data_IF_293814199193
#
_entry.id   IF_293814199193
#
_cell.length_a   1.000
_cell.length_b   1.000
_cell.length_c   1.000
_cell.angle_alpha   90.00
_cell.angle_beta   90.00
_cell.angle_gamma   90.00
#
_symmetry.space_group_name_H-M   'P 1'
#
loop_
_entity.id
_entity.type
_entity.pdbx_description
1 polymer ?
#
# COMPACT_ATOMS: atom_id res chain seq x y z
N UNK A 1 12.48 10.45 -1.84
CA UNK A 1 13.49 9.45 -2.12
C UNK A 1 13.07 8.25 -2.19
N UNK A 2 13.63 7.39 -2.94
CA UNK A 2 13.33 5.71 -3.28
C UNK A 2 14.14 5.05 -2.60
N UNK A 3 13.55 3.89 -2.02
CA UNK A 3 14.44 2.62 -1.37
C UNK A 3 14.16 1.92 -1.91
N UNK A 4 14.97 0.65 -2.77
CA UNK A 4 14.46 -1.04 -3.28
C UNK A 4 14.97 -1.95 -2.24
N UNK A 5 14.10 -2.86 -2.39
CA UNK A 5 14.29 -4.17 -1.50
C UNK A 5 13.64 -4.81 -2.29
N UNK A 6 14.13 -6.28 -2.65
CA UNK A 6 14.42 -7.21 -3.07
C UNK A 6 13.93 -8.59 -2.25
N UNK A 7 12.53 -8.93 -2.16
CA UNK A 7 12.11 -10.01 -1.53
C UNK A 7 12.61 -11.58 -2.09
N UNK A 8 13.05 -12.05 -1.75
CA UNK A 8 14.12 -13.21 -2.10
C UNK A 8 13.33 -14.55 -1.58
N UNK A 9 12.67 -15.32 -2.74
CA UNK A 9 11.95 -16.18 -2.20
C UNK A 9 12.46 -17.16 -2.26
N UNK A 10 11.79 -18.55 -1.97
CA UNK A 10 12.47 -19.40 -1.29
C UNK A 10 11.86 -20.74 -2.80
N UNK A 11 12.87 -21.83 -3.18
CA UNK A 11 12.39 -22.27 -3.68
C UNK A 11 13.06 -21.85 -5.75
N UNK A 12 13.93 -20.94 -5.73
CA UNK A 12 14.29 -20.21 -6.91
C UNK A 12 13.18 -19.14 -8.01
N UNK A 13 12.45 -18.98 -6.84
CA UNK A 13 11.69 -18.11 -7.74
C UNK A 13 11.79 -16.61 -7.86
N UNK A 14 11.41 -15.71 -9.05
CA UNK A 14 12.41 -14.57 -9.48
C UNK A 14 11.95 -13.77 -8.45
N UNK A 15 13.11 -13.15 -7.92
CA UNK A 15 12.63 -11.68 -6.53
C UNK A 15 11.67 -11.00 -7.13
N UNK A 16 11.12 -10.67 -5.69
CA UNK A 16 9.47 -9.43 -5.89
C UNK A 16 10.57 -7.97 -5.39
N UNK A 17 10.19 -7.64 -6.20
CA UNK A 17 10.65 -5.81 -6.42
C UNK A 17 9.76 -4.99 -5.78
N UNK A 18 10.42 -4.42 -4.66
CA UNK A 18 9.23 -3.30 -3.82
C UNK A 18 10.00 -2.13 -4.15
N UNK A 19 10.04 -1.03 -4.29
CA UNK A 19 10.60 0.57 -4.07
C UNK A 19 9.86 1.27 -3.20
N UNK A 20 10.22 1.88 -1.71
CA UNK A 20 9.21 2.39 -0.79
C UNK A 20 9.56 3.72 -0.85
N UNK A 21 8.82 4.46 -1.13
CA UNK A 21 8.58 5.89 -1.93
C UNK A 21 9.16 6.22 -0.13
N UNK A 22 9.95 7.60 0.22
CA UNK A 22 10.13 7.90 1.75
C UNK A 22 10.13 9.55 1.55
N UNK A 23 9.62 10.42 2.64
CA UNK A 23 9.61 12.00 2.46
C UNK A 23 10.15 11.91 3.89
N UNK A 24 11.05 12.83 4.39
CA UNK A 24 11.65 14.08 5.68
C UNK A 24 10.47 14.82 6.21
N UNK A 25 9.66 14.76 7.03
CA UNK A 25 8.77 15.21 7.91
C UNK A 25 9.37 16.54 8.31
N UNK A 26 8.96 17.62 7.80
CA UNK A 26 9.65 18.63 8.13
C UNK A 26 9.31 19.34 9.50
N UNK A 27 8.22 19.13 10.18
CA UNK A 27 7.94 19.80 11.45
C UNK A 27 8.56 18.86 12.35
N UNK A 28 9.16 17.30 12.37
CA UNK A 28 9.23 16.24 13.35
C UNK A 28 10.64 15.88 12.84
N UNK A 29 11.24 15.80 11.59
CA UNK A 29 12.67 15.74 11.03
C UNK A 29 12.20 14.76 10.63
N UNK A 30 12.24 13.32 11.45
CA UNK A 30 11.91 11.88 10.90
C UNK A 30 11.53 11.90 9.54
N UNK A 31 12.31 10.90 8.90
CA UNK A 31 12.13 9.83 7.47
C UNK A 31 10.59 8.84 8.00
N UNK A 32 9.76 9.07 6.96
CA UNK A 32 8.55 8.45 6.48
C UNK A 32 7.90 7.74 5.37
N UNK A 33 8.10 6.77 5.08
CA UNK A 33 7.36 6.02 3.86
C UNK A 33 6.00 5.86 3.57
N UNK A 34 5.65 6.67 2.91
CA UNK A 34 4.31 7.05 2.49
C UNK A 34 3.79 6.32 1.21
N UNK A 35 4.69 5.55 0.59
CA UNK A 35 4.09 4.61 -0.79
C UNK A 35 5.23 3.31 -1.09
N UNK A 36 4.50 2.38 -1.28
CA UNK A 36 5.22 1.03 -1.88
C UNK A 36 4.74 0.92 -3.38
N UNK A 37 5.96 0.72 -4.24
CA UNK A 37 5.48 0.67 -5.43
C UNK A 37 6.01 -1.02 -5.67
N UNK A 38 5.26 -2.15 -5.76
CA UNK A 38 5.13 -3.32 -6.10
C UNK A 38 5.25 -3.81 -7.52
N UNK A 39 6.42 -4.03 -8.77
CA UNK A 39 6.64 -4.75 -9.86
C UNK A 39 6.22 -3.04 -10.43
N UNK A 40 6.50 -2.20 -9.93
CA UNK A 40 6.63 -0.90 -11.03
C UNK A 40 5.11 -0.45 -10.55
N UNK A 41 3.92 -0.92 -9.87
CA UNK A 41 3.05 -0.17 -9.15
C UNK A 41 3.02 0.36 -8.17
N UNK A 42 2.50 1.60 -8.25
CA UNK A 42 1.84 2.55 -6.79
C UNK A 42 0.83 2.25 -6.26
N UNK A 43 1.51 1.68 -4.82
CA UNK A 43 -0.22 1.02 -4.05
C UNK A 43 -1.02 2.53 -3.74
N UNK A 44 -0.43 3.18 -3.68
CA UNK A 44 -1.37 4.78 -3.52
C UNK A 44 -2.01 4.91 -4.45
N UNK A 45 -1.58 5.25 -5.86
CA UNK A 45 -2.75 5.36 -6.79
C UNK A 45 -3.30 4.56 -7.21
N UNK A 46 -2.92 2.72 -6.81
CA UNK A 46 -3.91 1.80 -7.25
C UNK A 46 -5.26 2.27 -6.63
N UNK A 47 -4.99 1.92 -4.68
CA UNK A 47 -6.11 2.67 -3.95
C UNK A 47 -6.62 3.79 -4.54
N UNK A 48 -6.48 4.81 -4.90
CA UNK A 48 -7.09 5.91 -5.41
C UNK A 48 -8.14 5.45 -6.43
N UNK A 49 -7.03 4.82 -7.23
CA UNK A 49 -8.47 4.38 -8.60
C UNK A 49 -9.64 3.51 -8.24
N UNK A 50 -9.15 2.13 -7.41
CA UNK A 50 -10.08 1.24 -6.80
C UNK A 50 -11.33 2.68 -6.23
N UNK A 51 -10.95 3.33 -4.98
CA UNK A 51 -11.78 4.13 -4.31
C UNK A 51 -12.08 4.88 -5.01
N UNK A 52 -11.84 5.66 -6.41
CA UNK A 52 -12.42 7.28 -6.75
C UNK A 52 -14.10 6.42 -7.08
N UNK A 53 -14.50 5.34 -7.47
CA UNK A 53 -15.99 5.33 -7.51
C UNK A 53 -16.75 5.25 -6.19
N UNK A 54 -16.28 4.48 -5.14
CA UNK A 54 -17.19 4.94 -3.84
C UNK A 54 -17.09 6.17 -3.66
N UNK A 55 -15.98 6.87 -3.71
CA UNK A 55 -16.16 7.63 -3.18
C UNK A 55 -16.86 9.16 -3.86
N UNK A 56 -16.87 9.04 -5.25
CA UNK A 56 -17.82 9.85 -5.81
C UNK A 56 -18.87 9.54 -5.99
N UNK A 57 -19.55 7.87 -5.57
CA UNK A 57 -20.91 7.90 -5.48
C UNK A 57 -21.94 7.95 -4.10
N UNK A 58 -20.93 7.41 -2.87
CA UNK A 58 -21.35 7.23 -1.87
C UNK A 58 -20.83 8.39 -0.34
N UNK A 59 -19.37 9.13 -1.00
CA UNK A 59 -18.79 9.66 0.02
C UNK A 59 -17.64 9.14 0.43
N UNK A 60 -17.20 10.10 1.67
CA UNK A 60 -15.71 9.09 2.26
C UNK A 60 -16.76 8.59 3.62
N UNK A 61 -17.46 8.73 4.26
CA UNK A 61 -17.96 7.90 5.07
C UNK A 61 -18.31 6.32 4.50
N UNK A 62 -19.32 6.38 3.77
CA UNK A 62 -19.14 4.96 2.98
C UNK A 62 -17.80 4.20 2.88
N UNK A 63 -16.65 4.73 2.40
CA UNK A 63 -15.33 4.04 2.13
C UNK A 63 -14.63 3.67 3.31
N UNK A 64 -14.81 4.80 4.22
CA UNK A 64 -14.52 4.57 5.42
C UNK A 64 -14.76 2.99 6.49
N UNK A 65 -16.29 3.35 6.11
CA UNK A 65 -17.15 2.22 6.69
C UNK A 65 -16.82 0.43 5.80
N UNK A 66 -16.38 0.86 4.60
CA UNK A 66 -15.47 -0.45 4.25
C UNK A 66 -14.47 -0.77 4.12
N UNK A 67 -13.53 0.13 4.67
CA UNK A 67 -12.27 0.41 5.24
C UNK A 67 -11.89 -0.60 6.50
N UNK A 68 -13.09 -0.25 7.44
CA UNK A 68 -13.30 -0.88 8.72
C UNK A 68 -13.64 -2.07 8.30
N UNK A 69 -14.29 -2.15 8.07
CA UNK A 69 -14.80 -3.79 7.56
C UNK A 69 -14.02 -5.22 7.27
N UNK A 70 -13.04 -4.42 6.42
CA UNK A 70 -11.76 -5.10 5.40
C UNK A 70 -10.98 -5.07 6.32
N UNK A 71 -10.66 -4.20 7.15
CA UNK A 71 -9.24 -4.46 8.71
C UNK A 71 -9.79 -5.21 9.28
N UNK A 72 -11.20 -5.71 9.67
CA UNK A 72 -11.71 -6.50 10.63
C UNK A 72 -11.68 -7.73 10.70
N UNK A 73 -10.90 -8.60 9.07
CA UNK A 73 -11.36 -9.78 8.21
C UNK A 73 -10.12 -10.19 9.13
N UNK A 74 -9.75 -11.39 9.62
CA UNK A 74 -8.68 -11.97 9.94
C UNK A 74 -7.91 -12.58 9.14
N UNK A 75 -6.17 -12.43 9.47
CA UNK A 75 -5.41 -13.11 8.52
C UNK A 75 -5.85 -14.54 8.64
N UNK A 76 -6.01 -15.23 7.07
CA UNK A 76 -5.43 -16.58 6.93
C UNK A 76 -4.79 -16.87 6.64
N UNK A 77 -3.64 -18.18 7.23
CA UNK A 77 -3.04 -18.72 6.35
C UNK A 77 -3.18 -20.16 5.70
N UNK A 78 -2.95 -19.87 4.64
CA UNK A 78 -3.40 -21.24 3.31
C UNK A 78 -1.62 -21.94 3.63
N UNK A 79 -1.62 -23.00 4.25
CA UNK A 79 -0.74 -23.67 3.83
C UNK A 79 -0.38 -24.19 2.49
#
# INVERSE_FOLDING_TARGET
MSIRVNIIQNGGAAPIKLDFKWRKNSKTGEWQAYDMVAEGVSMVVTKQNEWSGILRQQGIEALTAQIQKSAAQSVTLSK
#
